data_IF_293180386391
#
_entry.id   IF_293180386391
#
_cell.length_a   1.000
_cell.length_b   1.000
_cell.length_c   1.000
_cell.angle_alpha   90.00
_cell.angle_beta   90.00
_cell.angle_gamma   90.00
#
_symmetry.space_group_name_H-M   'P 1'
#
loop_
_entity.id
_entity.type
_entity.pdbx_description
1 polymer ?
#
# COMPACT_ATOMS: atom_id res chain seq x y z
N UNK A 1 -26.79 58.54 5.92
CA UNK A 1 -26.41 59.83 5.65
C UNK A 1 -25.69 59.53 4.08
N UNK A 2 -26.29 59.98 3.36
CA UNK A 2 -26.18 60.01 1.94
C UNK A 2 -24.55 60.81 2.23
N UNK A 3 -23.45 60.24 0.79
CA UNK A 3 -22.93 61.27 0.03
C UNK A 3 -22.13 60.66 -1.42
N UNK A 4 -22.99 61.04 -2.57
CA UNK A 4 -22.21 60.49 -4.07
C UNK A 4 -21.73 61.59 -4.72
N UNK A 5 -20.48 61.66 -5.25
CA UNK A 5 -19.97 62.52 -6.18
C UNK A 5 -19.07 61.54 -7.28
N UNK A 6 -18.97 61.60 -8.41
CA UNK A 6 -19.20 62.00 -9.46
C UNK A 6 -17.98 63.25 -10.69
N UNK A 7 -17.68 62.47 -11.38
CA UNK A 7 -16.88 62.92 -12.58
C UNK A 7 -15.41 62.09 -12.91
N UNK A 8 -15.04 62.96 -14.27
CA UNK A 8 -15.44 63.09 -15.19
C UNK A 8 -13.71 63.39 -16.16
N UNK A 9 -14.24 62.88 -17.13
CA UNK A 9 -13.25 63.01 -19.20
C UNK A 9 -12.19 63.63 -18.68
N UNK A 10 -11.46 62.79 -19.62
CA UNK A 10 -10.52 63.85 -20.63
C UNK A 10 -10.43 62.87 -22.13
N UNK A 11 -10.91 63.64 -23.24
CA UNK A 11 -10.69 63.39 -24.43
C UNK A 11 -9.63 64.46 -24.97
N UNK A 12 -9.30 63.63 -26.57
CA UNK A 12 -8.35 64.37 -27.63
C UNK A 12 -7.54 63.62 -27.42
N UNK A 13 -6.51 63.09 -29.38
CA UNK A 13 -7.32 63.24 -30.33
C UNK A 13 -7.23 62.33 -31.62
N UNK A 14 -7.98 63.09 -32.60
CA UNK A 14 -8.37 62.78 -34.03
C UNK A 14 -6.87 62.61 -34.90
N UNK A 15 -6.75 62.01 -36.05
CA UNK A 15 -6.19 62.47 -36.62
C UNK A 15 -6.45 61.51 -37.92
N UNK A 16 -7.49 61.15 -38.84
CA UNK A 16 -7.97 61.16 -40.21
C UNK A 16 -7.06 61.24 -41.23
N UNK A 17 -7.61 60.33 -42.03
CA UNK A 17 -7.39 60.09 -43.93
C UNK A 17 -7.49 58.92 -44.05
N UNK A 18 -9.08 58.59 -44.48
CA UNK A 18 -9.19 59.31 -45.38
C UNK A 18 -9.38 58.39 -47.18
N UNK A 19 -10.19 58.18 -47.71
CA UNK A 19 -10.08 57.34 -49.41
C UNK A 19 -9.89 56.08 -49.91
N UNK A 20 -10.53 55.39 -50.16
CA UNK A 20 -11.58 55.49 -51.62
C UNK A 20 -12.64 54.30 -51.41
N UNK A 21 -14.05 54.79 -52.17
CA UNK A 21 -15.14 54.09 -52.41
C UNK A 21 -14.64 53.46 -53.70
N UNK A 22 -15.00 52.15 -53.71
CA UNK A 22 -15.47 51.44 -54.96
C UNK A 22 -16.48 50.75 -55.09
N UNK A 23 -17.65 50.64 -55.54
CA UNK A 23 -18.86 49.74 -55.38
C UNK A 23 -18.46 48.61 -56.67
N UNK A 24 -18.44 47.62 -56.19
CA UNK A 24 -18.91 46.75 -57.36
C UNK A 24 -20.06 45.34 -56.70
N UNK A 25 -21.09 45.39 -57.86
CA UNK A 25 -22.33 44.39 -57.60
C UNK A 25 -22.50 42.93 -57.44
N UNK A 26 -23.32 42.57 -57.00
CA UNK A 26 -23.02 41.03 -56.07
C UNK A 26 -23.09 39.97 -57.25
N UNK A 27 -22.01 39.20 -56.43
CA UNK A 27 -21.60 37.61 -57.40
C UNK A 27 -22.28 36.99 -56.63
N UNK A 28 -23.49 36.64 -56.43
CA UNK A 28 -24.34 35.69 -55.62
C UNK A 28 -24.49 34.13 -56.54
N UNK A 29 -23.62 34.05 -57.54
CA UNK A 29 -24.20 32.51 -57.98
C UNK A 29 -22.94 31.70 -58.47
N UNK A 30 -21.89 31.82 -57.84
CA UNK A 30 -20.57 30.99 -58.05
C UNK A 30 -20.43 30.63 -56.55
N UNK A 31 -21.04 30.41 -55.32
CA UNK A 31 -20.80 29.43 -54.27
C UNK A 31 -21.75 28.94 -53.92
N UNK A 32 -22.85 28.42 -54.90
CA UNK A 32 -23.78 27.49 -55.07
C UNK A 32 -23.36 26.37 -55.48
N UNK A 33 -22.02 26.35 -56.68
CA UNK A 33 -21.25 25.55 -57.54
C UNK A 33 -19.95 24.96 -56.62
N UNK A 34 -19.52 25.18 -55.35
CA UNK A 34 -18.60 25.39 -54.95
C UNK A 34 -18.93 24.15 -53.95
N UNK A 35 -19.80 24.84 -53.12
CA UNK A 35 -20.45 24.02 -51.73
C UNK A 35 -21.17 22.50 -52.62
N UNK A 36 -21.75 22.70 -53.52
CA UNK A 36 -22.29 21.21 -54.23
C UNK A 36 -21.47 20.47 -54.70
N UNK A 37 -20.28 20.59 -54.75
CA UNK A 37 -19.07 19.77 -54.93
C UNK A 37 -18.00 19.18 -54.03
N UNK A 38 -18.61 19.73 -52.67
CA UNK A 38 -17.86 19.16 -51.82
C UNK A 38 -18.69 18.44 -50.97
N UNK A 39 -20.17 18.96 -50.81
CA UNK A 39 -20.72 17.55 -50.80
C UNK A 39 -20.56 16.43 -51.18
N UNK A 40 -20.86 16.34 -52.73
CA UNK A 40 -20.75 14.97 -53.45
C UNK A 40 -19.31 14.61 -53.00
N UNK A 41 -18.26 15.36 -53.22
CA UNK A 41 -16.67 14.37 -52.88
C UNK A 41 -16.89 13.65 -50.86
N UNK A 42 -17.64 14.40 -50.43
CA UNK A 42 -17.40 14.15 -48.72
C UNK A 42 -18.44 12.85 -48.79
N UNK A 43 -20.33 12.90 -49.75
CA UNK A 43 -20.45 11.19 -50.14
C UNK A 43 -20.23 10.72 -50.58
N UNK A 44 -18.78 10.33 -51.69
CA UNK A 44 -18.19 9.27 -52.13
C UNK A 44 -17.24 8.93 -51.26
N UNK A 45 -16.73 9.74 -50.44
CA UNK A 45 -15.92 8.90 -49.29
C UNK A 45 -16.62 8.28 -48.33
N UNK A 46 -17.94 8.49 -48.44
CA UNK A 46 -19.03 7.54 -47.23
C UNK A 46 -19.32 6.67 -47.58
N UNK A 47 -18.99 6.39 -49.04
CA UNK A 47 -19.51 5.13 -49.40
C UNK A 47 -19.03 4.31 -50.29
N UNK A 48 -17.30 4.26 -49.72
CA UNK A 48 -16.19 3.28 -49.96
C UNK A 48 -17.06 1.74 -49.11
N UNK A 49 -17.60 1.15 -50.01
CA UNK A 49 -17.54 -0.42 -49.45
C UNK A 49 -16.67 -1.16 -48.51
N UNK A 50 -15.30 -0.71 -48.48
CA UNK A 50 -14.66 -1.53 -47.65
C UNK A 50 -14.03 -1.33 -46.51
N UNK A 51 -14.59 -0.57 -45.45
CA UNK A 51 -14.11 -1.14 -44.27
C UNK A 51 -14.20 -2.33 -43.93
N UNK A 52 -13.15 -2.66 -44.05
CA UNK A 52 -13.17 -4.68 -43.77
C UNK A 52 -13.26 -4.80 -42.45
N UNK A 53 -14.84 -4.88 -42.25
CA UNK A 53 -14.91 -5.33 -40.80
C UNK A 53 -14.44 -6.75 -40.08
N UNK A 54 -13.62 -7.38 -41.20
CA UNK A 54 -13.03 -8.75 -40.23
C UNK A 54 -12.02 -8.05 -39.48
N UNK A 55 -12.47 -8.38 -38.18
CA UNK A 55 -11.54 -8.14 -37.15
C UNK A 55 -10.17 -9.34 -37.46
N UNK A 56 -9.59 -9.14 -37.56
CA UNK A 56 -8.31 -10.23 -38.04
C UNK A 56 -7.99 -10.25 -36.45
N UNK A 57 -8.33 -11.61 -35.86
CA UNK A 57 -7.84 -11.64 -34.58
C UNK A 57 -6.10 -11.69 -34.27
N UNK A 58 -5.24 -10.60 -33.57
CA UNK A 58 -4.38 -10.61 -32.99
C UNK A 58 -3.82 -12.12 -33.21
N UNK A 59 -2.31 -12.51 -33.38
CA UNK A 59 -1.65 -14.03 -33.07
C UNK A 59 -2.00 -14.13 -31.48
N UNK A 60 -2.53 -15.38 -31.21
CA UNK A 60 -2.53 -15.89 -30.13
C UNK A 60 -1.71 -15.65 -29.24
N UNK A 61 -1.49 -15.09 -28.47
CA UNK A 61 -0.88 -14.70 -26.94
C UNK A 61 -1.43 -15.66 -25.71
N UNK A 62 0.30 -16.40 -25.03
CA UNK A 62 0.14 -16.45 -23.77
C UNK A 62 -0.22 -15.44 -22.86
N UNK A 63 -1.08 -15.74 -21.39
CA UNK A 63 -0.78 -14.74 -20.30
C UNK A 63 0.57 -13.89 -20.21
N UNK A 64 2.14 -15.12 -20.31
CA UNK A 64 3.09 -14.67 -19.84
C UNK A 64 3.22 -13.24 -21.09
N UNK A 65 3.21 -13.62 -22.41
CA UNK A 65 3.33 -12.79 -23.57
C UNK A 65 2.33 -11.50 -22.97
N UNK A 66 1.23 -11.27 -22.40
CA UNK A 66 0.64 -9.99 -22.03
C UNK A 66 1.31 -9.58 -20.61
N UNK A 67 1.91 -9.99 -19.60
CA UNK A 67 2.56 -9.97 -18.94
C UNK A 67 4.09 -9.66 -18.63
N UNK A 68 4.77 -9.79 -19.93
CA UNK A 68 5.97 -9.40 -20.37
C UNK A 68 5.38 -8.07 -21.07
N UNK A 69 4.55 -8.37 -21.87
CA UNK A 69 4.37 -6.38 -22.76
C UNK A 69 4.09 -5.96 -21.80
N UNK A 70 3.27 -5.76 -20.95
CA UNK A 70 2.93 -4.94 -19.27
C UNK A 70 3.91 -4.19 -18.75
N UNK A 71 4.66 -5.20 -17.93
CA UNK A 71 5.97 -4.86 -17.36
C UNK A 71 6.98 -4.38 -18.44
N UNK A 72 7.18 -4.90 -20.12
CA UNK A 72 8.09 -4.14 -20.52
C UNK A 72 7.72 -2.75 -20.98
N UNK A 73 6.43 -2.37 -20.98
CA UNK A 73 6.14 -1.31 -21.61
C UNK A 73 5.93 -0.01 -19.68
N UNK A 74 6.29 -0.58 -18.44
CA UNK A 74 6.09 0.22 -18.11
C UNK A 74 8.16 0.57 -17.47
N UNK A 75 8.91 -0.15 -17.86
CA UNK A 75 9.95 -0.42 -17.69
C UNK A 75 10.51 0.62 -18.86
N UNK A 76 10.17 0.51 -20.52
CA UNK A 76 10.09 1.44 -21.59
C UNK A 76 9.79 2.91 -21.27
N UNK A 77 8.69 2.92 -20.54
CA UNK A 77 8.17 4.46 -20.40
C UNK A 77 9.06 5.22 -18.85
N UNK A 78 9.63 4.36 -18.07
CA UNK A 78 10.23 4.80 -17.06
C UNK A 78 11.78 5.18 -17.13
N UNK A 79 12.55 4.64 -17.94
CA UNK A 79 13.59 4.40 -19.25
C UNK A 79 13.92 5.30 -20.03
N UNK A 80 13.34 5.68 -21.25
CA UNK A 80 12.98 6.23 -21.96
C UNK A 80 11.92 7.71 -21.92
N UNK A 81 12.02 8.42 -20.81
CA UNK A 81 11.13 9.22 -20.70
C UNK A 81 10.95 10.63 -21.24
N UNK A 82 11.26 10.48 -22.67
CA UNK A 82 11.65 11.64 -23.86
C UNK A 82 10.32 11.01 -24.73
N UNK A 83 10.58 9.43 -25.11
CA UNK A 83 9.21 8.74 -25.59
C UNK A 83 8.33 8.48 -25.43
N UNK A 84 7.57 9.37 -25.17
CA UNK A 84 5.98 9.64 -24.42
C UNK A 84 4.80 8.72 -25.33
N UNK A 85 5.16 8.52 -26.65
CA UNK A 85 4.24 7.41 -27.28
C UNK A 85 4.93 5.83 -27.43
N UNK A 86 5.77 6.05 -26.56
CA UNK A 86 6.22 4.18 -26.52
C UNK A 86 6.79 3.85 -27.96
N UNK A 87 6.91 4.52 -28.74
CA UNK A 87 7.42 3.94 -30.67
C UNK A 87 8.46 3.76 -30.38
N UNK A 88 9.47 3.79 -29.63
CA UNK A 88 11.09 3.34 -29.66
C UNK A 88 11.48 1.90 -29.01
N UNK A 89 10.31 1.81 -28.14
CA UNK A 89 10.35 0.20 -27.65
C UNK A 89 9.02 -0.69 -27.75
N UNK A 90 8.03 -0.03 -27.71
CA UNK A 90 6.86 -0.75 -28.78
C UNK A 90 7.08 -2.08 -29.26
N UNK A 91 7.93 -2.66 -30.88
CA UNK A 91 8.60 -3.29 -31.30
C UNK A 91 9.06 -4.38 -30.09
N UNK A 92 9.47 -4.10 -29.07
CA UNK A 92 10.74 -5.07 -27.98
C UNK A 92 9.28 -5.76 -27.25
N UNK A 93 8.23 -4.72 -26.77
CA UNK A 93 7.32 -4.97 -25.80
C UNK A 93 6.02 -5.58 -26.63
N UNK A 94 5.83 -5.36 -27.59
CA UNK A 94 4.54 -6.13 -28.08
C UNK A 94 5.20 -6.78 -29.44
N UNK A 95 3.69 -7.88 -29.52
CA UNK A 95 4.15 -8.95 -31.05
C UNK A 95 3.40 -8.23 -31.95
N UNK A 96 3.83 -7.71 -33.31
CA UNK A 96 3.46 -7.81 -34.05
C UNK A 96 2.51 -8.95 -35.17
N UNK A 97 1.88 -7.93 -36.17
CA UNK A 97 1.18 -8.56 -37.15
C UNK A 97 1.55 -10.08 -37.71
N UNK A 98 2.90 -10.22 -37.08
CA UNK A 98 3.16 -12.14 -37.92
C UNK A 98 3.74 -12.60 -36.35
N UNK A 99 2.82 -12.01 -35.43
CA UNK A 99 3.67 -12.92 -34.00
C UNK A 99 4.81 -12.99 -33.86
N UNK A 100 5.74 -11.37 -33.83
CA UNK A 100 6.79 -11.49 -33.75
C UNK A 100 6.85 -10.08 -32.36
N UNK A 101 8.13 -10.47 -31.35
CA UNK A 101 8.97 -9.34 -30.96
C UNK A 101 10.14 -9.15 -31.61
N UNK A 102 10.44 -7.87 -31.78
CA UNK A 102 11.80 -7.16 -32.05
C UNK A 102 12.47 -7.31 -30.99
N UNK A 103 14.16 -7.25 -31.62
CA UNK A 103 15.55 -7.52 -30.56
C UNK A 103 15.69 -6.32 -29.70
N UNK A 104 15.40 -5.45 -30.21
CA UNK A 104 16.32 -4.50 -30.31
C UNK A 104 15.38 -2.65 -30.51
N UNK A 105 15.52 -1.90 -29.19
CA UNK A 105 15.17 -0.55 -29.27
C UNK A 105 15.34 0.14 -30.84
N UNK A 106 13.72 0.62 -31.34
CA UNK A 106 14.00 1.56 -32.36
C UNK A 106 14.19 2.96 -32.04
N UNK A 107 15.70 3.16 -32.20
CA UNK A 107 16.27 4.42 -31.78
C UNK A 107 15.63 5.72 -32.75
N UNK A 108 15.16 5.58 -33.54
CA UNK A 108 14.74 6.75 -34.93
C UNK A 108 13.80 8.01 -33.88
N UNK A 109 12.79 6.98 -33.34
CA UNK A 109 11.56 7.73 -32.96
C UNK A 109 12.34 8.75 -31.54
N UNK A 110 14.10 8.91 -31.47
CA UNK A 110 14.46 8.90 -29.87
C UNK A 110 15.14 10.61 -30.37
N UNK A 111 15.22 10.92 -31.67
CA UNK A 111 16.19 11.91 -32.17
C UNK A 111 17.46 11.47 -31.63
N UNK A 112 18.25 12.69 -32.10
CA UNK A 112 19.80 12.68 -31.44
C UNK A 112 19.95 13.30 -30.15
N UNK A 113 20.93 13.04 -29.55
CA UNK A 113 21.62 13.22 -28.55
C UNK A 113 23.10 13.22 -28.59
N UNK A 114 23.94 14.17 -27.53
CA UNK A 114 25.20 14.13 -27.28
C UNK A 114 25.83 14.70 -25.77
N UNK A 115 26.27 14.16 -25.44
CA UNK A 115 27.31 14.19 -24.37
C UNK A 115 26.63 13.38 -23.44
N UNK A 116 26.18 13.48 -22.01
CA UNK A 116 25.74 12.50 -20.84
C UNK A 116 24.60 12.39 -20.90
N UNK A 117 23.96 12.85 -21.67
CA UNK A 117 22.30 12.25 -21.91
C UNK A 117 22.29 11.51 -22.81
N UNK A 118 23.28 10.94 -24.02
CA UNK A 118 23.52 10.10 -25.17
C UNK A 118 23.76 9.01 -24.02
N UNK A 119 25.16 9.07 -23.71
CA UNK A 119 25.48 8.16 -21.97
C UNK A 119 23.75 7.43 -21.46
N UNK A 120 23.10 8.33 -20.73
CA UNK A 120 22.10 8.00 -20.24
C UNK A 120 20.96 7.24 -20.81
N UNK A 121 20.89 7.28 -21.97
CA UNK A 121 20.00 6.58 -23.00
C UNK A 121 20.47 5.62 -23.43
N UNK A 122 21.82 5.55 -23.95
CA UNK A 122 22.03 4.42 -23.87
C UNK A 122 22.42 3.11 -22.88
N UNK A 123 22.29 3.27 -21.74
CA UNK A 123 22.24 2.39 -20.52
C UNK A 123 20.77 1.97 -20.58
N UNK A 124 20.10 3.19 -20.57
CA UNK A 124 18.37 2.70 -20.74
C UNK A 124 17.85 1.96 -21.66
N UNK A 125 18.66 2.37 -23.32
CA UNK A 125 18.10 1.00 -24.30
C UNK A 125 19.18 -0.21 -24.14
N UNK A 126 19.79 0.14 -22.97
CA UNK A 126 20.74 -1.35 -23.16
C UNK A 126 20.03 -1.92 -21.89
N UNK A 127 19.42 -1.77 -20.70
CA UNK A 127 18.29 -2.26 -19.85
C UNK A 127 17.49 -3.23 -20.81
N UNK A 128 16.53 -2.26 -21.64
CA UNK A 128 14.98 -2.59 -22.24
C UNK A 128 15.60 -3.99 -23.28
N UNK A 129 17.10 -3.75 -24.06
CA UNK A 129 17.55 -5.12 -24.66
C UNK A 129 17.79 -6.19 -23.87
N UNK A 130 18.56 -5.88 -22.54
CA UNK A 130 19.06 -7.01 -21.82
C UNK A 130 17.65 -8.09 -21.28
N UNK A 131 16.03 -6.89 -21.26
CA UNK A 131 15.32 -7.85 -20.77
C UNK A 131 14.77 -8.83 -22.29
N UNK A 132 14.81 -7.99 -23.12
CA UNK A 132 14.21 -8.56 -24.29
C UNK A 132 15.19 -10.00 -24.86
N UNK A 133 16.35 -10.00 -24.41
CA UNK A 133 17.58 -11.17 -24.39
C UNK A 133 16.71 -12.30 -24.08
N UNK A 134 15.94 -11.54 -22.52
CA UNK A 134 15.17 -13.03 -21.55
C UNK A 134 13.94 -13.16 -21.60
N UNK A 135 13.52 -11.93 -22.51
CA UNK A 135 11.54 -12.46 -22.91
C UNK A 135 11.16 -13.99 -22.75
N UNK A 136 12.23 -14.97 -23.25
CA UNK A 136 11.47 -16.24 -23.29
C UNK A 136 11.51 -16.98 -21.62
N UNK A 137 12.47 -16.69 -21.20
CA UNK A 137 12.94 -16.68 -19.62
C UNK A 137 11.44 -15.83 -19.24
N UNK A 138 11.20 -14.83 -19.20
CA UNK A 138 10.47 -14.23 -18.27
C UNK A 138 8.76 -14.50 -18.92
N UNK A 139 8.63 -14.79 -19.99
CA UNK A 139 7.03 -15.18 -20.31
C UNK A 139 6.67 -17.04 -19.81
N UNK A 140 7.55 -17.45 -20.32
CA UNK A 140 8.01 -19.71 -19.49
C UNK A 140 7.90 -19.17 -18.23
N UNK A 141 8.42 -18.17 -17.38
CA UNK A 141 8.29 -18.14 -16.00
C UNK A 141 6.71 -17.61 -15.58
N UNK A 142 6.12 -16.46 -15.55
CA UNK A 142 5.07 -16.28 -15.75
C UNK A 142 4.07 -17.54 -16.35
N UNK A 143 4.32 -18.12 -17.30
CA UNK A 143 3.06 -19.07 -17.43
C UNK A 143 3.21 -20.22 -16.14
N UNK A 144 4.93 -20.59 -16.05
CA UNK A 144 5.00 -21.75 -15.06
C UNK A 144 3.93 -21.41 -13.93
N UNK A 145 4.18 -19.63 -13.39
CA UNK A 145 3.60 -19.06 -11.87
C UNK A 145 2.39 -18.99 -11.85
N UNK A 146 1.64 -18.84 -13.15
CA UNK A 146 0.58 -18.43 -13.22
C UNK A 146 -0.37 -19.42 -14.29
N UNK A 147 -0.49 -20.47 -14.19
CA UNK A 147 -0.84 -21.74 -15.05
C UNK A 147 -2.04 -21.71 -15.69
N UNK A 148 -2.38 -21.59 -16.97
CA UNK A 148 -3.61 -21.64 -18.02
C UNK A 148 -4.86 -22.39 -17.30
N UNK A 149 -5.19 -22.88 -16.18
CA UNK A 149 -5.83 -23.77 -16.06
C UNK A 149 -6.99 -23.50 -16.17
N UNK A 150 -8.05 -24.35 -15.75
CA UNK A 150 -9.58 -24.25 -15.53
C UNK A 150 -9.83 -24.02 -14.01
N UNK A 151 -10.23 -22.88 -13.90
CA UNK A 151 -10.58 -22.53 -12.73
C UNK A 151 -12.21 -22.36 -12.88
N UNK A 152 -12.70 -22.50 -10.93
CA UNK A 152 -14.11 -22.34 -10.97
C UNK A 152 -13.92 -20.51 -11.97
N UNK A 153 -15.42 -20.21 -12.68
CA UNK A 153 -15.71 -18.95 -12.82
C UNK A 153 -15.97 -18.16 -11.62
N UNK A 154 -15.47 -17.33 -10.76
CA UNK A 154 -15.25 -16.28 -9.76
C UNK A 154 -16.63 -15.38 -9.40
N UNK A 155 -16.87 -15.50 -11.13
CA UNK A 155 -18.33 -14.41 -11.39
C UNK A 155 -19.75 -15.23 -11.61
N UNK A 156 -19.61 -16.42 -11.65
CA UNK A 156 -20.68 -17.37 -12.45
C UNK A 156 -21.24 -17.92 -10.72
N UNK A 157 -22.44 -17.82 -10.57
CA UNK A 157 -23.55 -18.56 -9.52
C UNK A 157 -23.46 -19.94 -10.08
N UNK A 158 -22.95 -20.28 -11.11
CA UNK A 158 -23.92 -22.08 -11.22
C UNK A 158 -22.46 -23.04 -11.80
N UNK A 159 -21.43 -22.78 -10.93
CA UNK A 159 -20.76 -23.86 -10.51
C UNK A 159 -19.68 -24.10 -12.01
N UNK A 160 -19.79 -22.75 -12.91
CA UNK A 160 -18.90 -22.82 -14.23
C UNK A 160 -17.63 -22.58 -14.26
N UNK A 161 -16.71 -23.25 -15.08
CA UNK A 161 -15.06 -23.16 -15.08
C UNK A 161 -14.70 -22.17 -16.20
N UNK A 162 -13.56 -20.94 -16.22
CA UNK A 162 -12.88 -20.52 -16.57
C UNK A 162 -11.48 -20.90 -16.53
N UNK A 163 -10.79 -20.33 -18.06
CA UNK A 163 -9.36 -20.66 -18.15
C UNK A 163 -9.06 -19.30 -17.08
N UNK A 164 -8.10 -19.23 -16.58
CA UNK A 164 -7.39 -18.20 -15.32
C UNK A 164 -7.12 -17.03 -16.04
N UNK A 165 -6.72 -17.09 -16.93
CA UNK A 165 -5.72 -15.88 -18.31
C UNK A 165 -7.58 -15.32 -18.65
N UNK A 166 -8.14 -16.15 -18.40
CA UNK A 166 -9.33 -14.99 -18.94
C UNK A 166 -10.01 -14.77 -17.87
N UNK A 167 -10.21 -15.15 -16.77
CA UNK A 167 -10.90 -14.36 -15.24
C UNK A 167 -9.52 -13.61 -15.18
N UNK A 168 -8.57 -13.36 -15.27
CA UNK A 168 -7.61 -11.98 -15.16
C UNK A 168 -7.99 -11.29 -15.95
N UNK A 169 -8.26 -11.42 -17.11
CA UNK A 169 -8.51 -10.46 -18.22
C UNK A 169 -9.80 -9.61 -17.73
N UNK A 170 -10.68 -10.60 -17.32
CA UNK A 170 -12.10 -9.95 -16.69
C UNK A 170 -11.64 -9.01 -15.60
N UNK A 171 -11.19 -9.35 -14.86
CA UNK A 171 -10.58 -8.63 -13.53
C UNK A 171 -10.10 -7.53 -13.87
N UNK A 172 -9.11 -7.42 -14.70
CA UNK A 172 -8.33 -6.48 -14.97
C UNK A 172 -9.06 -5.22 -15.73
N UNK A 173 -10.01 -5.56 -16.97
CA UNK A 173 -11.14 -4.64 -17.34
C UNK A 173 -11.98 -3.96 -16.32
N UNK A 174 -12.29 -5.23 -15.33
CA UNK A 174 -13.14 -4.40 -14.05
C UNK A 174 -12.32 -3.32 -13.23
N UNK A 175 -10.87 -3.33 -13.06
CA UNK A 175 -10.16 -2.23 -12.95
C UNK A 175 -10.56 -0.70 -13.24
N UNK A 176 -10.10 -1.38 -14.74
CA UNK A 176 -9.76 0.14 -15.84
C UNK A 176 -10.69 0.85 -15.13
N UNK A 177 -12.31 0.85 -15.12
CA UNK A 177 -13.02 1.93 -14.89
C UNK A 177 -12.25 2.72 -13.17
N UNK A 178 -12.04 1.53 -12.29
CA UNK A 178 -11.68 2.84 -10.97
C UNK A 178 -10.75 3.60 -11.33
N UNK A 179 -9.90 3.28 -12.14
CA UNK A 179 -8.78 4.88 -12.41
C UNK A 179 -9.65 6.35 -13.04
N UNK A 180 -10.55 5.54 -13.80
CA UNK A 180 -11.46 6.74 -14.50
C UNK A 180 -12.52 7.14 -13.42
N UNK A 181 -13.21 6.69 -12.92
CA UNK A 181 -14.47 7.14 -12.15
C UNK A 181 -14.54 6.48 -10.80
N UNK A 182 -15.27 6.81 -9.93
CA UNK A 182 -15.86 6.22 -8.71
C UNK A 182 -16.87 5.56 -9.34
N UNK A 183 -16.93 4.02 -9.42
CA UNK A 183 -18.22 3.14 -9.64
C UNK A 183 -19.80 3.81 -8.27
N UNK A 184 -19.08 3.99 -6.97
CA UNK A 184 -19.56 3.42 -5.85
C UNK A 184 -20.36 5.65 -5.78
N UNK A 185 -19.42 6.32 -5.52
CA UNK A 185 -19.71 7.90 -5.98
C UNK A 185 -19.68 8.77 -7.07
N UNK A 186 -20.52 8.17 -8.24
CA UNK A 186 -20.16 8.76 -9.66
C UNK A 186 -20.11 10.57 -9.93
N UNK A 187 -20.95 10.96 -8.42
CA UNK A 187 -20.58 12.87 -8.69
C UNK A 187 -20.30 13.39 -7.04
N UNK A 188 -18.99 13.72 -7.41
CA UNK A 188 -18.16 14.72 -6.46
C UNK A 188 -17.21 14.43 -5.86
N UNK A 189 -16.34 13.10 -5.99
CA UNK A 189 -15.28 12.71 -5.29
C UNK A 189 -14.34 12.17 -6.64
N UNK A 190 -12.98 12.06 -6.11
CA UNK A 190 -12.31 11.55 -7.24
C UNK A 190 -12.12 9.92 -7.52
N UNK A 191 -11.24 9.93 -8.28
CA UNK A 191 -11.39 9.02 -9.16
C UNK A 191 -10.73 7.74 -8.22
N UNK A 192 -10.99 5.98 -7.92
CA UNK A 192 -10.85 5.63 -6.74
C UNK A 192 -9.67 4.92 -6.63
N UNK A 193 -8.84 4.57 -7.42
CA UNK A 193 -7.77 3.95 -7.80
C UNK A 193 -6.56 5.18 -7.20
N UNK A 194 -6.39 6.10 -8.24
CA UNK A 194 -6.06 7.46 -7.93
C UNK A 194 -6.29 7.97 -6.71
N UNK A 195 -7.16 7.93 -5.93
CA UNK A 195 -7.19 8.68 -4.25
C UNK A 195 -7.25 7.55 -3.51
N UNK A 196 -7.24 6.13 -3.39
CA UNK A 196 -6.69 5.36 -2.48
C UNK A 196 -5.17 5.42 -2.91
N UNK A 197 -4.23 5.57 -4.09
CA UNK A 197 -2.93 6.13 -4.19
C UNK A 197 -2.37 7.02 -3.38
N UNK A 198 -3.19 8.03 -4.06
CA UNK A 198 -3.19 9.61 -2.92
C UNK A 198 -2.99 9.55 -1.29
N UNK A 199 -4.37 9.42 -0.89
CA UNK A 199 -4.51 8.61 0.32
C UNK A 199 -3.25 7.81 0.91
N UNK A 200 -2.56 6.89 0.28
CA UNK A 200 -1.40 6.13 0.77
C UNK A 200 -0.06 7.03 0.87
N UNK A 201 -0.58 7.88 -0.18
CA UNK A 201 0.94 9.22 -0.32
C UNK A 201 0.70 10.22 0.93
N UNK A 202 -0.70 10.50 1.59
CA UNK A 202 -0.83 11.39 2.71
C UNK A 202 -0.72 11.07 3.89
N UNK A 203 -0.75 9.56 4.00
CA UNK A 203 -0.46 9.20 4.93
C UNK A 203 1.04 8.88 5.30
N UNK A 204 1.88 8.56 4.05
CA UNK A 204 3.65 8.05 4.25
C UNK A 204 3.77 10.00 4.19
N UNK A 205 3.42 10.95 3.63
CA UNK A 205 4.07 11.97 3.74
C UNK A 205 3.56 12.22 5.15
N UNK A 206 2.34 12.27 6.06
CA UNK A 206 2.35 12.64 7.24
C UNK A 206 2.67 11.86 8.33
N UNK A 207 3.60 10.58 7.84
CA UNK A 207 4.88 10.18 8.62
C UNK A 207 6.41 10.60 7.93
N UNK A 208 6.48 11.59 7.29
CA UNK A 208 7.51 11.98 6.82
C UNK A 208 7.88 13.28 6.85
N UNK A 209 7.19 13.79 7.59
CA UNK A 209 7.24 15.49 7.87
C UNK A 209 6.39 16.50 6.66
N UNK A 210 5.71 17.52 7.35
CA UNK A 210 4.98 18.21 5.89
C UNK A 210 5.75 18.52 4.95
N UNK A 211 5.50 18.33 3.53
CA UNK A 211 6.65 18.63 2.27
C UNK A 211 6.11 20.59 2.68
N UNK A 212 7.30 21.52 2.52
CA UNK A 212 7.21 22.72 2.29
C UNK A 212 6.14 23.29 1.79
N UNK A 213 5.75 23.12 0.86
CA UNK A 213 5.17 23.40 -0.05
C UNK A 213 3.81 23.00 -0.95
N UNK A 214 3.38 22.28 0.26
CA UNK A 214 1.94 21.53 -0.44
C UNK A 214 -0.02 21.59 -0.06
N UNK A 215 -0.61 22.12 -1.12
CA UNK A 215 -1.85 22.53 -0.68
C UNK A 215 -2.73 21.16 0.84
N UNK A 216 -1.95 20.44 0.69
CA UNK A 216 -2.41 19.42 1.96
C UNK A 216 -2.57 19.80 3.20
N UNK A 217 -1.37 20.87 3.78
CA UNK A 217 -1.70 20.66 5.07
C UNK A 217 -2.19 22.28 5.61
N UNK A 218 -2.85 23.17 4.50
CA UNK A 218 -3.85 23.89 4.46
C UNK A 218 -4.45 24.68 6.07
N UNK A 219 -4.10 23.99 7.10
CA UNK A 219 -5.24 24.38 8.42
C UNK A 219 -4.06 24.48 9.56
N UNK A 220 -2.72 23.52 9.34
CA UNK A 220 -2.22 23.33 10.74
C UNK A 220 -0.44 24.45 10.35
N UNK A 221 -0.72 25.15 11.79
CA UNK A 221 0.94 25.82 11.28
C UNK A 221 2.04 25.45 11.35
N UNK A 222 3.05 24.74 10.62
CA UNK A 222 4.46 24.44 10.13
C UNK A 222 4.85 23.76 11.51
N UNK A 223 5.17 24.46 12.27
CA UNK A 223 5.95 23.98 13.87
C UNK A 223 3.77 22.94 14.31
N UNK A 224 3.41 23.03 14.22
CA UNK A 224 2.46 21.64 14.52
C UNK A 224 2.61 20.46 13.93
N UNK A 225 2.78 20.60 12.44
CA UNK A 225 2.54 19.76 11.59
C UNK A 225 3.94 18.57 11.90
N UNK A 226 4.85 19.43 12.11
CA UNK A 226 6.33 18.40 11.97
C UNK A 226 6.45 18.34 13.08
N UNK A 227 5.61 19.00 14.67
CA UNK A 227 5.98 18.10 15.87
C UNK A 227 4.77 17.07 15.84
N UNK A 228 3.14 16.58 15.12
CA UNK A 228 2.83 15.74 14.73
C UNK A 228 3.17 14.85 13.99
N UNK A 229 4.02 15.07 12.72
CA UNK A 229 4.93 14.07 12.07
C UNK A 229 5.57 13.14 13.38
N UNK A 230 6.74 13.87 13.47
CA UNK A 230 8.13 13.81 14.83
C UNK A 230 7.12 12.81 16.14
N UNK A 231 5.82 12.84 16.32
CA UNK A 231 5.23 12.27 17.37
C UNK A 231 4.91 10.71 16.61
N UNK A 232 4.17 11.25 15.32
CA UNK A 232 3.87 9.92 14.97
C UNK A 232 4.80 8.90 14.15
N UNK A 233 5.94 9.66 13.80
CA UNK A 233 6.90 8.65 13.63
C UNK A 233 8.05 8.19 15.01
N UNK A 234 7.82 8.93 15.92
CA UNK A 234 8.23 8.25 17.35
C UNK A 234 7.59 6.94 17.82
N UNK A 235 5.73 7.36 17.84
CA UNK A 235 4.73 6.22 17.59
C UNK A 235 5.41 4.85 17.13
N UNK A 236 5.68 5.08 15.67
CA UNK A 236 6.29 4.06 14.63
C UNK A 236 7.58 3.55 15.36
N UNK A 237 8.36 4.52 15.86
CA UNK A 237 9.58 3.84 16.13
C UNK A 237 9.72 3.20 17.62
N UNK A 238 8.85 3.19 18.13
CA UNK A 238 8.15 2.44 19.39
C UNK A 238 7.74 0.97 19.06
N UNK A 239 7.36 0.97 17.89
CA UNK A 239 6.87 -0.38 17.14
C UNK A 239 7.93 -0.91 16.52
N UNK A 240 9.21 -0.28 15.94
CA UNK A 240 10.11 -1.21 15.64
C UNK A 240 11.55 -1.58 16.65
N UNK A 241 11.32 -0.98 18.17
CA UNK A 241 12.00 -1.76 19.13
C UNK A 241 11.47 -3.07 19.64
N UNK A 242 10.28 -3.42 19.10
CA UNK A 242 9.34 -4.64 19.00
C UNK A 242 9.83 -5.65 18.17
N UNK A 243 10.51 -5.53 17.21
CA UNK A 243 10.88 -6.44 16.35
C UNK A 243 11.07 -7.69 17.30
N UNK A 244 10.66 -9.38 16.74
CA UNK A 244 11.01 -10.61 16.95
C UNK A 244 9.83 -10.95 18.55
N UNK A 245 9.10 -9.70 18.81
CA UNK A 245 7.96 -10.00 19.80
C UNK A 245 7.13 -11.44 19.96
N UNK A 246 7.26 -11.85 18.79
CA UNK A 246 6.08 -12.69 18.00
C UNK A 246 6.58 -13.59 17.50
N UNK A 247 6.82 -15.06 17.69
CA UNK A 247 7.09 -15.86 16.91
C UNK A 247 6.36 -15.98 15.74
N UNK A 248 6.56 -15.89 14.09
CA UNK A 248 5.88 -15.87 13.15
C UNK A 248 5.16 -17.03 13.52
N UNK A 249 5.44 -18.22 13.88
CA UNK A 249 4.24 -19.46 14.12
C UNK A 249 2.90 -19.11 14.56
N UNK A 250 2.97 -18.31 15.87
CA UNK A 250 1.72 -17.62 16.71
C UNK A 250 1.37 -16.90 16.21
N UNK A 251 1.50 -15.86 15.43
CA UNK A 251 1.41 -14.75 14.58
C UNK A 251 -0.07 -15.50 13.51
N UNK A 252 0.75 -16.16 13.02
CA UNK A 252 -0.30 -17.18 11.77
C UNK A 252 -1.30 -17.92 12.00
N UNK A 253 -1.12 -18.10 13.63
CA UNK A 253 -1.77 -19.46 14.07
C UNK A 253 -3.42 -18.59 14.16
N UNK A 254 -3.42 -17.55 14.34
CA UNK A 254 -4.65 -16.90 14.56
C UNK A 254 -5.41 -16.69 13.34
N UNK A 255 -4.37 -16.31 12.09
CA UNK A 255 -4.79 -15.69 11.25
C UNK A 255 -5.28 -16.67 10.08
N UNK A 256 -4.78 -17.83 10.24
CA UNK A 256 -4.84 -18.96 9.40
C UNK A 256 -5.84 -19.43 9.83
N UNK A 257 -7.00 -19.67 10.62
CA UNK A 257 -8.30 -20.34 10.76
C UNK A 257 -9.60 -19.29 10.17
N UNK A 258 -9.08 -18.10 10.92
CA UNK A 258 -9.79 -17.06 9.71
C UNK A 258 -9.91 -16.94 7.91
N UNK A 259 -8.45 -17.13 7.93
CA UNK A 259 -8.62 -17.20 6.58
C UNK A 259 -8.39 -18.56 6.08
N UNK A 260 -8.59 -19.68 6.31
CA UNK A 260 -8.98 -20.85 6.22
C UNK A 260 -10.46 -20.98 6.24
N UNK A 261 -11.51 -20.22 6.93
CA UNK A 261 -12.79 -20.28 7.36
C UNK A 261 -13.30 -20.58 5.59
N UNK A 262 -13.83 -21.38 5.56
CA UNK A 262 -14.82 -22.19 4.17
C UNK A 262 -15.99 -20.95 3.32
N UNK A 263 -16.66 -20.55 4.37
CA UNK A 263 -17.39 -19.27 4.36
C UNK A 263 -17.10 -18.16 4.06
N UNK A 264 -15.81 -17.82 4.28
CA UNK A 264 -15.51 -16.56 4.63
C UNK A 264 -15.68 -15.99 2.85
N UNK A 265 -15.84 -16.63 1.75
CA UNK A 265 -15.93 -16.19 0.55
C UNK A 265 -17.78 -15.90 0.63
N UNK A 266 -18.73 -16.81 1.28
CA UNK A 266 -19.62 -16.75 0.98
C UNK A 266 -20.32 -15.54 1.63
N UNK A 267 -19.56 -15.60 2.91
CA UNK A 267 -19.66 -14.14 4.09
C UNK A 267 -19.70 -12.60 3.37
N UNK A 268 -18.02 -12.93 2.59
CA UNK A 268 -18.21 -11.72 2.02
C UNK A 268 -18.78 -11.54 1.27
N UNK A 269 -19.46 -12.15 -0.03
CA UNK A 269 -20.37 -11.99 -1.21
C UNK A 269 -21.29 -11.40 -0.39
N UNK A 270 -21.86 -12.14 0.68
CA UNK A 270 -23.08 -11.85 1.70
C UNK A 270 -23.02 -10.56 2.09
N UNK A 271 -21.98 -10.04 2.56
CA UNK A 271 -21.83 -8.51 3.39
C UNK A 271 -21.37 -7.77 2.83
N UNK A 272 -20.87 -7.95 1.40
CA UNK A 272 -20.30 -6.58 0.56
C UNK A 272 -21.85 -5.87 0.37
N UNK A 273 -22.81 -5.87 -0.32
CA UNK A 273 -23.83 -5.24 -1.03
C UNK A 273 -24.20 -4.55 0.17
N UNK A 274 -24.44 -5.03 1.38
CA UNK A 274 -25.20 -3.95 2.30
C UNK A 274 -24.14 -3.22 3.06
N UNK A 275 -22.88 -2.88 3.02
CA UNK A 275 -22.02 -1.92 2.51
C UNK A 275 -21.50 -1.13 1.70
N UNK A 276 -22.27 -1.41 0.26
CA UNK A 276 -21.89 -0.61 -0.84
C UNK A 276 -22.72 0.94 -0.66
N UNK A 277 -22.61 2.01 -1.36
CA UNK A 277 -22.73 3.09 -1.06
C UNK A 277 -24.55 3.09 -1.32
N UNK A 278 -25.31 4.03 -0.75
CA UNK A 278 -26.83 3.48 -0.42
C UNK A 278 -27.37 2.85 0.04
N UNK A 279 -26.42 1.87 0.80
CA UNK A 279 -27.19 0.17 1.14
C UNK A 279 -27.47 0.67 2.42
N UNK A 280 -28.13 -0.21 3.62
CA UNK A 280 -28.78 -0.35 4.06
C UNK A 280 -28.12 -0.08 5.61
N UNK A 281 -26.55 -0.28 5.21
CA UNK A 281 -25.72 -0.68 6.48
C UNK A 281 -24.40 0.59 6.42
N UNK A 282 -24.49 1.29 5.01
CA UNK A 282 -22.98 2.12 4.76
C UNK A 282 -23.34 3.10 5.27
N UNK A 283 -24.02 3.99 6.08
CA UNK A 283 -24.09 5.27 6.81
C UNK A 283 -24.01 5.46 7.97
N UNK A 284 -24.01 3.56 8.87
CA UNK A 284 -23.92 3.31 10.22
C UNK A 284 -22.77 2.99 10.47
N UNK A 285 -22.01 2.58 9.10
CA UNK A 285 -20.40 1.96 8.70
C UNK A 285 -19.56 3.41 9.06
N UNK A 286 -19.94 4.31 8.09
CA UNK A 286 -19.86 5.71 8.26
C UNK A 286 -19.33 6.02 9.48
N UNK A 287 -20.89 6.26 10.02
CA UNK A 287 -20.52 7.00 11.18
C UNK A 287 -19.54 5.85 12.72
N UNK A 288 -19.61 4.67 12.55
CA UNK A 288 -18.44 4.23 13.12
C UNK A 288 -17.44 4.54 13.11
N UNK A 289 -16.95 4.40 11.67
CA UNK A 289 -15.83 4.82 11.09
C UNK A 289 -15.21 6.34 11.60
N UNK A 290 -16.11 7.55 11.49
CA UNK A 290 -16.06 9.05 11.48
C UNK A 290 -15.92 9.25 13.19
N UNK A 291 -16.91 8.00 14.39
CA UNK A 291 -16.28 8.73 15.70
C UNK A 291 -14.99 7.61 15.77
N UNK A 292 -14.47 6.69 15.60
CA UNK A 292 -13.55 6.00 15.78
C UNK A 292 -12.36 7.10 15.36
N UNK A 293 -12.56 8.11 14.54
CA UNK A 293 -11.29 8.97 13.87
C UNK A 293 -11.64 10.09 14.66
N UNK A 294 -12.98 10.36 15.48
CA UNK A 294 -13.06 11.40 16.17
C UNK A 294 -12.18 11.10 17.89
N UNK A 295 -12.16 9.81 17.70
CA UNK A 295 -11.62 9.29 19.45
C UNK A 295 -10.06 9.06 19.01
N UNK A 296 -9.94 8.54 17.74
CA UNK A 296 -8.25 8.42 17.99
C UNK A 296 -7.60 9.88 17.27
N UNK A 297 -8.56 10.94 17.08
CA UNK A 297 -7.82 12.47 16.73
C UNK A 297 -7.99 13.07 18.56
N UNK A 298 -8.25 12.66 19.33
CA UNK A 298 -8.36 13.32 20.16
C UNK A 298 -7.97 12.21 21.80
N UNK A 299 -7.59 11.15 21.53
CA UNK A 299 -6.75 10.03 22.47
C UNK A 299 -5.45 10.48 22.79
N UNK A 300 -5.59 10.89 23.76
CA UNK A 300 -4.06 11.03 24.62
C UNK A 300 -3.69 9.74 25.41
N UNK A 301 -2.27 9.06 25.30
CA UNK A 301 -2.11 8.04 25.74
C UNK A 301 -2.48 7.95 27.01
N UNK A 302 -3.39 7.26 27.73
CA UNK A 302 -3.51 6.75 29.19
C UNK A 302 -2.67 6.83 30.13
N UNK A 303 -2.46 7.75 31.15
CA UNK A 303 -1.25 7.43 31.97
C UNK A 303 -1.10 6.33 32.71
N UNK A 304 -0.12 5.08 32.12
CA UNK A 304 0.12 3.55 32.86
C UNK A 304 -0.21 4.05 33.88
N UNK A 305 -1.10 2.96 34.62
CA UNK A 305 -0.71 2.78 36.46
C UNK A 305 0.73 2.55 36.81
N UNK A 306 1.29 3.01 37.93
CA UNK A 306 2.30 2.37 38.57
C UNK A 306 2.33 0.70 38.60
N UNK A 307 3.77 0.34 38.23
CA UNK A 307 4.28 -0.79 38.23
C UNK A 307 3.28 -1.72 39.48
N UNK A 308 3.02 -2.86 39.52
CA UNK A 308 2.51 -3.64 40.85
C UNK A 308 3.76 -4.27 41.45
N UNK A 309 3.90 -4.11 42.92
CA UNK A 309 5.17 -4.19 43.92
C UNK A 309 4.19 -5.14 45.02
N UNK A 310 4.52 -6.26 45.52
CA UNK A 310 4.77 -6.64 46.66
C UNK A 310 5.29 -5.52 48.14
N UNK A 311 4.46 -5.14 48.36
CA UNK A 311 4.80 -3.97 49.76
C UNK A 311 5.14 -4.75 51.15
N UNK A 312 4.08 -6.03 50.83
CA UNK A 312 4.29 -7.25 52.13
C UNK A 312 4.52 -8.55 51.62
N UNK A 313 5.09 -9.14 51.72
CA UNK A 313 5.40 -10.36 51.35
C UNK A 313 4.69 -11.55 52.49
N UNK A 314 3.92 -10.92 53.24
CA UNK A 314 3.56 -12.25 54.10
C UNK A 314 1.94 -12.12 54.17
N UNK A 315 1.72 -10.94 53.31
CA UNK A 315 -0.11 -10.74 53.33
C UNK A 315 -0.09 -10.62 51.49
N UNK A 316 0.81 -10.52 50.54
CA UNK A 316 0.91 -10.67 49.67
C UNK A 316 0.17 -8.89 49.01
N UNK A 317 0.07 -7.88 49.98
CA UNK A 317 -0.12 -6.85 49.70
C UNK A 317 0.46 -6.18 48.54
N UNK A 318 -0.41 -5.83 47.49
CA UNK A 318 0.24 -4.86 46.80
C UNK A 318 0.16 -3.29 47.07
N UNK A 319 0.72 -2.80 46.17
CA UNK A 319 1.12 -1.29 46.12
C UNK A 319 0.02 -0.06 45.93
N UNK A 320 -0.99 -1.22 44.87
CA UNK A 320 -2.40 -0.54 44.77
C UNK A 320 -3.33 -2.13 44.02
N UNK A 321 -4.61 -1.66 44.34
CA UNK A 321 -5.00 -2.66 43.40
C UNK A 321 -4.87 -3.01 41.82
N UNK A 322 -5.66 -4.07 41.62
CA UNK A 322 -4.78 -4.71 40.61
C UNK A 322 -6.28 -4.03 39.56
N UNK A 323 -5.99 -3.52 38.11
CA UNK A 323 -6.95 -3.30 37.11
C UNK A 323 -7.71 -4.53 36.94
N UNK A 324 -9.26 -4.40 35.96
CA UNK A 324 -9.86 -5.63 35.42
C UNK A 324 -8.93 -5.92 34.67
N UNK A 325 -8.47 -5.25 33.64
CA UNK A 325 -7.11 -5.99 32.65
C UNK A 325 -6.46 -6.52 33.16
N UNK A 326 -5.61 -6.41 34.19
CA UNK A 326 -4.35 -6.64 34.97
C UNK A 326 -4.64 -8.21 35.65
N UNK A 327 -6.08 -8.06 36.21
CA UNK A 327 -6.77 -9.68 36.90
C UNK A 327 -7.02 -10.58 35.31
N UNK A 328 -7.97 -9.61 34.22
CA UNK A 328 -8.15 -10.93 33.22
C UNK A 328 -7.05 -10.97 32.56
N UNK A 329 -5.33 -10.32 32.26
CA UNK A 329 -4.60 -11.02 31.73
C UNK A 329 -3.84 -12.53 32.85
N UNK A 330 -3.52 -11.83 33.68
CA UNK A 330 -3.31 -12.50 34.96
C UNK A 330 -3.89 -13.96 35.08
N UNK A 331 -5.38 -13.99 34.95
CA UNK A 331 -6.06 -15.48 35.23
C UNK A 331 -5.69 -15.66 33.21
N UNK A 332 -5.91 -15.33 32.23
CA UNK A 332 -6.03 -15.81 30.82
C UNK A 332 -4.77 -16.89 30.49
N UNK A 333 -3.97 -15.86 31.05
CA UNK A 333 -2.02 -16.54 30.65
C UNK A 333 -1.60 -17.21 31.63
N UNK A 334 -2.48 -17.51 32.69
CA UNK A 334 -1.80 -18.49 34.17
C UNK A 334 -1.26 -19.56 33.54
N UNK A 335 0.13 -19.96 33.76
CA UNK A 335 0.66 -20.93 33.33
C UNK A 335 0.23 -22.18 34.35
N UNK A 336 -0.54 -23.43 33.78
CA UNK A 336 -0.14 -24.82 34.41
C UNK A 336 -0.64 -26.08 33.59
N UNK A 337 0.44 -27.12 33.90
CA UNK A 337 0.84 -28.11 33.00
C UNK A 337 -1.02 -29.09 32.78
N UNK A 338 -1.68 -28.70 34.00
CA UNK A 338 -3.05 -29.24 33.83
C UNK A 338 -3.52 -28.64 32.64
N UNK A 339 -3.52 -27.20 32.04
CA UNK A 339 -3.91 -26.79 31.04
C UNK A 339 -3.15 -27.66 29.64
N UNK A 340 -2.36 -28.01 29.73
CA UNK A 340 -1.87 -28.67 28.55
C UNK A 340 -2.48 -29.89 28.22
N UNK A 341 -2.69 -29.65 26.80
CA UNK A 341 -3.62 -30.93 26.00
C UNK A 341 -2.42 -32.25 25.54
N UNK A 342 -3.55 -33.30 25.33
CA UNK A 342 -3.15 -34.08 25.46
C UNK A 342 -1.63 -34.43 24.10
N UNK A 343 -0.22 -34.39 24.43
CA UNK A 343 0.47 -34.53 22.99
C UNK A 343 0.55 -32.68 22.89
N UNK A 344 0.48 -31.86 23.78
CA UNK A 344 0.31 -30.46 23.20
C UNK A 344 2.50 -30.28 23.23
N UNK A 345 2.56 -29.83 21.93
CA UNK A 345 4.09 -28.96 21.73
C UNK A 345 4.16 -27.39 22.45
N UNK A 346 5.28 -27.43 23.29
CA UNK A 346 5.40 -25.93 23.41
C UNK A 346 5.23 -24.62 22.90
N UNK A 347 4.85 -23.68 22.65
CA UNK A 347 4.40 -22.72 22.17
C UNK A 347 4.56 -21.22 22.88
N UNK A 348 5.78 -20.51 22.80
CA UNK A 348 6.60 -19.53 23.92
C UNK A 348 5.79 -18.42 22.98
N UNK A 349 5.26 -17.56 23.70
CA UNK A 349 5.08 -16.06 23.32
C UNK A 349 5.86 -15.65 24.37
N UNK A 350 6.94 -14.00 24.17
CA UNK A 350 7.98 -13.13 25.00
C UNK A 350 6.59 -12.77 25.97
N UNK A 351 7.03 -12.75 27.32
CA UNK A 351 6.31 -11.65 28.18
C UNK A 351 6.57 -10.35 28.35
N UNK A 352 5.81 -9.46 28.04
CA UNK A 352 5.37 -8.46 28.23
C UNK A 352 4.89 -7.58 29.52
N UNK A 353 6.16 -6.26 29.93
CA UNK A 353 5.24 -5.34 30.87
C UNK A 353 4.52 -4.63 30.42
N UNK A 354 3.80 -3.43 31.60
CA UNK A 354 2.58 -2.62 31.18
C UNK A 354 2.82 -1.53 29.82
N UNK A 355 4.11 -1.60 29.51
CA UNK A 355 4.53 -0.47 28.17
C UNK A 355 5.09 -1.41 27.36
N UNK A 356 4.25 -2.99 26.98
CA UNK A 356 4.26 -3.58 26.26
C UNK A 356 6.00 -3.71 25.66
N UNK A 357 6.39 -3.41 26.61
CA UNK A 357 8.10 -4.02 25.88
C UNK A 357 8.99 -5.19 27.14
N UNK A 358 9.27 -6.12 26.32
CA UNK A 358 9.88 -7.54 26.62
C UNK A 358 10.24 -7.14 28.14
N UNK A 359 10.11 -7.98 28.78
CA UNK A 359 10.76 -8.48 30.25
C UNK A 359 12.01 -9.20 29.73
N UNK A 360 13.15 -8.76 30.47
CA UNK A 360 14.51 -9.07 30.60
C UNK A 360 14.77 -10.54 31.60
N UNK A 361 15.10 -11.79 31.27
CA UNK A 361 15.42 -12.40 32.31
C UNK A 361 15.99 -12.11 33.19
N UNK A 362 16.53 -12.48 34.88
CA UNK A 362 17.17 -12.13 35.95
C UNK A 362 18.23 -12.78 35.08
N UNK A 363 18.55 -13.37 34.06
CA UNK A 363 20.15 -13.27 33.95
C UNK A 363 20.90 -12.28 32.92
N UNK A 364 19.97 -11.25 32.53
CA UNK A 364 20.68 -10.12 31.86
C UNK A 364 20.68 -8.56 32.41
N UNK A 365 19.28 -8.96 33.59
CA UNK A 365 18.90 -7.83 34.61
C UNK A 365 20.32 -7.57 35.07
N UNK A 366 20.97 -6.07 35.25
CA UNK A 366 21.59 -5.40 35.58
C UNK A 366 23.18 -5.73 35.32
N UNK A 367 23.41 -6.72 33.78
CA UNK A 367 24.36 -7.09 33.43
C UNK A 367 24.80 -6.50 31.78
N UNK A 368 23.86 -6.82 31.48
CA UNK A 368 23.32 -6.39 29.73
C UNK A 368 22.24 -5.63 29.97
N UNK A 369 21.65 -5.29 30.84
CA UNK A 369 20.23 -4.30 30.42
C UNK A 369 20.13 -3.71 32.15
N UNK A 370 19.84 -2.29 31.91
CA UNK A 370 19.81 -1.89 33.10
C UNK A 370 18.40 -1.04 33.75
N UNK A 371 18.19 -1.25 34.92
CA UNK A 371 17.23 -0.45 36.00
C UNK A 371 17.72 0.97 36.58
N UNK A 372 18.23 2.04 35.85
CA UNK A 372 18.59 2.78 36.69
C UNK A 372 17.68 3.80 37.42
N UNK A 373 16.43 3.67 37.48
CA UNK A 373 15.50 4.44 38.06
C UNK A 373 14.91 3.18 39.14
N UNK A 374 15.09 2.59 38.98
CA UNK A 374 14.68 1.37 40.24
C UNK A 374 13.58 1.20 40.41
N UNK A 375 12.54 1.39 39.23
CA UNK A 375 10.74 0.86 39.13
C UNK A 375 10.77 -0.30 39.01
N UNK A 376 11.78 -1.49 38.73
CA UNK A 376 11.74 -2.80 38.63
C UNK A 376 12.06 -3.06 37.22
N UNK A 377 11.52 -1.90 36.65
CA UNK A 377 11.86 -2.33 34.96
C UNK A 377 13.06 -1.97 34.17
N UNK A 378 13.32 -2.46 32.96
CA UNK A 378 13.98 -2.42 31.99
C UNK A 378 14.29 -0.70 31.65
N UNK A 379 15.33 0.42 31.62
CA UNK A 379 15.25 0.91 30.85
C UNK A 379 15.51 0.82 28.98
N UNK A 380 14.47 1.81 28.64
CA UNK A 380 14.95 1.78 26.93
C UNK A 380 14.98 2.61 26.33
N UNK A 381 15.47 3.00 25.50
CA UNK A 381 15.47 4.68 24.95
C UNK A 381 13.81 5.05 23.78
N UNK A 382 14.10 6.24 23.14
CA UNK A 382 13.09 6.44 22.65
C UNK A 382 12.38 4.83 21.59
N UNK A 383 13.22 4.66 20.70
CA UNK A 383 12.84 3.60 19.81
C UNK A 383 12.53 2.38 20.68
N UNK A 384 12.65 2.39 22.10
CA UNK A 384 12.36 1.03 22.30
C UNK A 384 13.29 0.26 22.86
N UNK A 385 14.55 0.16 22.30
CA UNK A 385 15.57 -0.34 22.29
C UNK A 385 15.95 -0.71 24.07
N UNK A 386 16.86 -1.71 24.04
CA UNK A 386 16.65 -1.73 25.96
C UNK A 386 18.41 -0.45 26.45
N UNK A 387 18.05 -0.10 27.35
CA UNK A 387 19.66 0.27 27.68
C UNK A 387 20.39 -0.49 28.61
N UNK A 388 21.62 -0.24 28.28
CA UNK A 388 22.76 -1.00 29.14
C UNK A 388 23.73 -0.45 29.93
N UNK A 389 24.68 -0.90 30.64
CA UNK A 389 25.65 -0.18 31.20
C UNK A 389 26.50 0.63 30.22
N UNK A 390 26.53 0.19 28.95
CA UNK A 390 27.57 1.27 28.40
C UNK A 390 27.05 1.92 27.22
N UNK A 391 25.57 2.31 27.32
CA UNK A 391 24.91 3.08 26.19
C UNK A 391 23.51 1.55 25.96
N UNK A 392 23.86 1.24 24.33
CA UNK A 392 22.68 0.40 24.06
C UNK A 392 22.66 -1.01 24.41
N UNK A 393 21.82 -1.52 25.03
CA UNK A 393 22.14 -3.24 25.47
C UNK A 393 22.49 -3.82 23.75
N UNK A 394 23.30 -4.54 23.64
CA UNK A 394 23.32 -5.76 22.64
C UNK A 394 23.09 -7.09 23.35
N UNK A 395 21.66 -7.06 22.65
CA UNK A 395 20.70 -8.40 22.87
C UNK A 395 20.17 -8.51 21.61
N UNK A 396 20.20 -9.83 20.91
CA UNK A 396 19.16 -10.31 20.54
C UNK A 396 17.63 -10.35 20.72
N UNK A 397 16.77 -10.14 19.58
CA UNK A 397 15.24 -9.63 19.45
C UNK A 397 14.71 -11.50 19.87
N UNK A 398 13.72 -11.05 20.71
CA UNK A 398 13.04 -12.59 21.32
C UNK A 398 13.16 -13.74 20.77
N UNK A 399 12.49 -13.17 19.13
CA UNK A 399 12.47 -14.37 18.09
C UNK A 399 13.40 -14.07 17.15
N UNK A 400 13.56 -15.07 16.55
CA UNK A 400 14.49 -14.78 15.24
C UNK A 400 13.63 -14.09 14.03
N UNK A 401 14.13 -13.10 13.91
CA UNK A 401 13.75 -11.81 12.62
C UNK A 401 14.80 -12.22 11.36
N UNK A 402 13.89 -12.76 10.20
CA UNK A 402 14.60 -12.64 9.17
C UNK A 402 15.46 -11.23 8.58
N UNK A 403 16.89 -11.25 8.35
CA UNK A 403 17.75 -10.78 7.89
C UNK A 403 18.76 -9.77 8.72
N UNK A 404 18.05 -10.37 10.61
CA UNK A 404 18.48 -9.49 11.80
C UNK A 404 19.85 -10.52 11.81
N UNK A 405 20.90 -9.73 11.89
CA UNK A 405 22.32 -10.41 12.18
C UNK A 405 22.23 -10.58 13.71
N UNK A 406 22.22 -12.29 13.90
CA UNK A 406 22.15 -11.50 16.10
C UNK A 406 23.69 -12.30 16.29
N UNK A 407 23.72 -12.04 17.23
CA UNK A 407 24.54 -12.12 18.42
C UNK A 407 25.18 -14.05 18.80
N UNK A 408 23.83 -14.56 19.12
CA UNK A 408 24.13 -15.44 19.31
C UNK A 408 22.86 -15.80 19.01
N UNK A 409 23.01 -17.77 18.54
CA UNK A 409 22.23 -18.70 17.87
C UNK A 409 21.19 -19.34 18.60
N UNK A 410 19.85 -18.78 18.07
CA UNK A 410 18.70 -18.99 19.16
C UNK A 410 18.43 -20.61 19.70
N UNK A 411 17.73 -20.89 20.59
CA UNK A 411 17.60 -22.16 20.81
C UNK A 411 16.42 -23.11 19.54
N UNK A 412 16.34 -23.88 20.08
CA UNK A 412 15.12 -24.89 18.96
C UNK A 412 13.92 -23.98 18.78
N UNK A 413 13.44 -23.56 19.68
CA UNK A 413 12.24 -22.73 19.63
C UNK A 413 11.99 -21.63 19.17
N UNK A 414 13.49 -20.61 18.92
CA UNK A 414 13.68 -19.54 18.28
C UNK A 414 14.26 -18.18 19.14
N UNK A 415 14.15 -19.07 20.27
CA UNK A 415 14.10 -17.69 21.19
C UNK A 415 15.90 -17.47 21.58
N UNK A 416 15.96 -16.08 21.39
CA UNK A 416 17.36 -15.46 21.88
C UNK A 416 17.80 -15.90 23.52
N UNK A 417 19.26 -16.16 23.45
CA UNK A 417 20.11 -16.87 24.35
C UNK A 417 21.30 -15.78 24.82
N UNK A 418 21.85 -16.08 25.80
CA UNK A 418 23.00 -15.53 26.21
C UNK A 418 24.00 -16.33 25.73
N UNK A 419 25.51 -15.76 25.80
CA UNK A 419 26.34 -17.03 25.52
C UNK A 419 26.64 -17.75 26.55
N UNK A 420 26.28 -17.79 27.67
CA UNK A 420 26.12 -19.12 28.39
C UNK A 420 24.73 -20.15 28.00
N UNK A 421 23.82 -19.79 27.17
CA UNK A 421 22.92 -20.34 27.26
C UNK A 421 21.69 -20.51 28.05
N UNK A 422 21.36 -19.40 29.31
CA UNK A 422 20.51 -19.07 29.57
C UNK A 422 19.36 -18.12 28.82
N UNK A 423 17.99 -17.78 28.63
CA UNK A 423 17.22 -16.85 28.27
C UNK A 423 17.56 -15.76 28.33
N UNK A 424 17.44 -14.86 27.31
CA UNK A 424 17.41 -13.18 27.70
C UNK A 424 16.43 -13.07 28.05
N UNK A 425 15.15 -13.18 27.61
CA UNK A 425 13.84 -12.24 28.16
C UNK A 425 13.08 -14.02 28.96
N UNK A 426 11.70 -13.47 29.51
CA UNK A 426 10.81 -14.10 30.10
C UNK A 426 9.59 -14.96 28.90
N UNK A 427 9.51 -15.80 29.17
CA UNK A 427 8.32 -16.12 27.88
C UNK A 427 7.39 -17.41 28.70
N UNK A 428 5.96 -16.84 28.19
CA UNK A 428 4.61 -17.79 28.67
C UNK A 428 4.54 -18.80 27.44
N UNK A 429 4.58 -20.27 28.05
CA UNK A 429 4.40 -20.68 27.16
C UNK A 429 3.12 -21.28 27.08
N UNK A 430 2.52 -20.25 26.14
CA UNK A 430 0.53 -20.36 25.65
C UNK A 430 -0.23 -21.86 25.24
N UNK A 431 0.64 -22.85 25.14
CA UNK A 431 -0.13 -24.35 25.43
C UNK A 431 -0.63 -24.65 26.44
N UNK A 432 0.09 -23.78 27.62
CA UNK A 432 -0.11 -24.38 29.09
C UNK A 432 -1.24 -23.20 29.93
N UNK A 433 -1.47 -22.58 28.72
CA UNK A 433 -2.49 -21.33 29.43
C UNK A 433 -3.89 -21.69 29.40
N UNK A 434 -4.41 -21.12 30.71
CA UNK A 434 -5.76 -21.02 30.77
C UNK A 434 -7.02 -20.73 29.71
N UNK A 435 -6.60 -19.55 29.06
CA UNK A 435 -6.69 -19.22 27.05
C UNK A 435 -6.61 -20.72 26.40
N UNK A 436 -5.45 -21.05 26.49
CA UNK A 436 -5.56 -22.34 25.73
C UNK A 436 -6.32 -23.60 25.73
N UNK A 437 -6.47 -23.59 27.43
CA UNK A 437 -7.07 -24.79 27.37
C UNK A 437 -9.10 -24.88 27.10
N UNK A 438 -9.37 -23.21 27.48
CA UNK A 438 -10.82 -22.94 27.10
C UNK A 438 -11.08 -22.37 25.47
N UNK A 439 -10.10 -21.89 24.88
CA UNK A 439 -9.92 -22.80 22.96
C UNK A 439 -10.35 -23.78 22.63
N UNK A 440 -9.59 -24.74 23.10
CA UNK A 440 -9.65 -25.96 23.24
C UNK A 440 -10.62 -26.58 23.18
N UNK A 441 -11.25 -26.88 24.72
CA UNK A 441 -12.84 -27.58 24.93
C UNK A 441 -13.78 -26.48 24.70
#
# INVERSE_FOLDING_TARGET
MAIALRGGNGRHSRRDAGRKLQEQRPRRTLRRAVLGSACVALSVLACSSDFDTTRRAPPPSTLGDDMYSALCDRLGASVLTEDLEGASYRGICHIDASGKYADTVDTKPLGTLQGEAALTRQFAISKLEAMARRRSQLIDAFNATFPDDEISDPWSDKNESVRGHVALSRFMKGIVPLYESNPVEPQGMEDTLPSVTRSTGRLFSGLAGPPKDDEFTSGLDPAQAEALARAAQDSLAGLSGRQGYRPLRVTLGALRPALAYPELRSLAQTLTPHFEPNADMYDALQDVLGMTQGELTTSTPSALPEPLEVVDASTLQLNRPRTKLEVAAAMMLSQDPVFAGPGSEPRYLVQRDQRGVAIPSAAVMGSLIVDSDGDGLADVDSAGRFVGPNGLAQVDPPFVVPAFQRVQAPDFYGRALTSGGAEVYEYIDTSQTLTAALVRD
#
